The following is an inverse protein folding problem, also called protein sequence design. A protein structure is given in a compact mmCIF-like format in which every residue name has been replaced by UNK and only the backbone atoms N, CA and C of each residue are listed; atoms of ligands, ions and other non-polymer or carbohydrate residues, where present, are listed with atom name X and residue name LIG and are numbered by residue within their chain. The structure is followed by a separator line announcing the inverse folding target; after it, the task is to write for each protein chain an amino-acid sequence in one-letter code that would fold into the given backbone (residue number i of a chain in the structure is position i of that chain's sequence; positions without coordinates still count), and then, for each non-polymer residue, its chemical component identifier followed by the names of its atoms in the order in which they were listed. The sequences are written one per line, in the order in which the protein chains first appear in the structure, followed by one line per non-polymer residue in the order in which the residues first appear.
data_IF_519823449044
#
_entry.id   IF_519823449044
#
_cell.length_a   1.000
_cell.length_b   1.000
_cell.length_c   1.000
_cell.angle_alpha   90.00
_cell.angle_beta   90.00
_cell.angle_gamma   90.00
#
_symmetry.space_group_name_H-M   'P 1'
#
loop_
_entity.id
_entity.type
_entity.pdbx_description
1 polymer ?
#
# COMPACT_ATOMS: atom_id res chain seq x y z
N UNK A 1 -53.63 39.66 -60.90
CA UNK A 1 -51.93 40.93 -61.11
C UNK A 1 -50.54 40.53 -59.63
N UNK A 2 -50.00 39.51 -60.50
CA UNK A 2 -48.13 40.22 -59.38
C UNK A 2 -48.57 39.66 -58.44
N UNK A 3 -47.33 38.53 -57.75
CA UNK A 3 -45.93 38.50 -56.92
C UNK A 3 -46.70 38.25 -55.70
N UNK A 4 -45.77 36.45 -55.22
CA UNK A 4 -44.47 36.46 -55.44
C UNK A 4 -43.89 36.22 -53.75
N UNK A 5 -43.65 35.17 -53.92
CA UNK A 5 -42.18 34.08 -53.19
C UNK A 5 -41.87 34.22 -51.32
N UNK A 6 -42.04 33.16 -51.14
CA UNK A 6 -40.69 32.68 -50.12
C UNK A 6 -41.54 32.67 -48.48
N UNK A 7 -41.75 31.55 -48.14
CA UNK A 7 -41.93 31.21 -46.71
C UNK A 7 -41.50 29.70 -46.91
N UNK A 8 -40.63 29.13 -47.60
CA UNK A 8 -39.98 27.85 -47.27
C UNK A 8 -38.63 28.30 -46.67
N UNK A 9 -38.83 28.17 -45.40
CA UNK A 9 -37.58 27.92 -44.58
C UNK A 9 -38.05 27.71 -43.11
N UNK A 10 -39.13 27.83 -42.33
CA UNK A 10 -39.80 27.54 -41.02
C UNK A 10 -40.16 25.75 -40.58
N UNK A 11 -39.93 25.34 -41.36
CA UNK A 11 -40.19 24.05 -40.98
C UNK A 11 -39.16 23.06 -40.73
N UNK A 12 -37.86 23.37 -41.16
CA UNK A 12 -36.72 22.30 -40.95
C UNK A 12 -35.94 22.74 -39.13
N UNK A 13 -36.72 23.66 -38.28
CA UNK A 13 -36.17 23.88 -37.17
C UNK A 13 -36.75 23.38 -36.11
N UNK A 14 -38.31 22.53 -36.52
CA UNK A 14 -38.91 22.10 -35.39
C UNK A 14 -38.71 20.41 -35.54
N UNK A 15 -38.09 19.55 -36.19
CA UNK A 15 -37.68 17.80 -36.26
C UNK A 15 -36.09 18.03 -35.07
N UNK A 16 -35.54 18.49 -34.62
CA UNK A 16 -34.06 18.69 -34.05
C UNK A 16 -34.39 18.82 -32.68
N UNK A 17 -35.35 19.53 -32.28
CA UNK A 17 -35.40 19.97 -30.72
C UNK A 17 -36.52 18.59 -30.03
N UNK A 18 -37.41 17.99 -30.70
CA UNK A 18 -37.92 16.65 -30.17
C UNK A 18 -36.80 15.52 -29.98
N UNK A 19 -35.96 15.43 -30.78
CA UNK A 19 -35.01 14.25 -30.59
C UNK A 19 -34.42 14.61 -29.43
N UNK A 20 -33.94 15.90 -28.89
CA UNK A 20 -33.36 16.12 -27.50
C UNK A 20 -33.98 16.34 -26.18
N UNK A 21 -35.42 16.09 -26.07
CA UNK A 21 -36.36 16.25 -25.32
C UNK A 21 -36.69 14.77 -24.63
N UNK A 22 -35.98 13.65 -25.62
CA UNK A 22 -36.41 12.34 -25.70
C UNK A 22 -35.40 11.57 -24.39
N UNK A 23 -34.03 12.31 -24.34
CA UNK A 23 -32.66 11.54 -23.56
C UNK A 23 -32.71 13.22 -22.34
N UNK A 24 -33.98 13.25 -21.34
CA UNK A 24 -34.10 13.40 -20.12
C UNK A 24 -33.84 12.43 -19.16
N UNK A 25 -32.30 12.38 -18.96
CA UNK A 25 -31.90 12.35 -17.66
C UNK A 25 -32.48 11.19 -16.81
N UNK A 26 -31.86 9.90 -16.40
CA UNK A 26 -32.04 8.38 -16.27
C UNK A 26 -30.88 7.31 -16.25
N UNK A 27 -30.34 7.33 -17.48
CA UNK A 27 -29.14 6.56 -17.36
C UNK A 27 -28.31 7.19 -16.52
N UNK A 28 -28.46 7.13 -15.41
CA UNK A 28 -26.75 6.86 -14.90
C UNK A 28 -26.78 5.49 -15.19
N UNK A 29 -25.30 5.26 -16.21
CA UNK A 29 -24.34 4.10 -15.17
C UNK A 29 -24.02 3.61 -14.19
N UNK A 30 -25.22 3.65 -13.46
CA UNK A 30 -24.69 3.17 -12.72
C UNK A 30 -24.68 1.49 -13.46
N UNK A 31 -23.00 1.49 -13.52
CA UNK A 31 -22.25 0.58 -13.63
C UNK A 31 -22.47 0.19 -11.74
N UNK A 32 -23.15 -0.75 -11.04
CA UNK A 32 -23.30 -1.60 -10.47
C UNK A 32 -21.67 -1.52 -10.26
N UNK A 33 -21.20 -0.76 -9.33
CA UNK A 33 -19.35 -1.47 -9.20
C UNK A 33 -19.70 -2.80 -8.90
N UNK A 34 -18.97 -4.06 -9.79
CA UNK A 34 -19.30 -5.72 -9.18
C UNK A 34 -19.06 -5.90 -7.90
N UNK A 35 -19.84 -6.49 -7.56
CA UNK A 35 -19.72 -6.28 -5.98
C UNK A 35 -18.53 -6.63 -5.56
N UNK A 36 -17.92 -6.10 -4.22
CA UNK A 36 -16.71 -6.69 -3.37
C UNK A 36 -16.32 -7.99 -3.53
N UNK A 37 -15.51 -8.82 -4.30
CA UNK A 37 -15.39 -10.01 -3.99
C UNK A 37 -14.22 -10.37 -2.66
N UNK A 38 -14.48 -11.35 -1.89
CA UNK A 38 -13.66 -11.91 -0.73
C UNK A 38 -12.98 -12.84 -1.55
N UNK A 39 -11.94 -12.80 -1.03
CA UNK A 39 -10.21 -14.11 -1.53
C UNK A 39 -9.84 -14.15 -0.17
N UNK A 40 -9.37 -16.04 -0.05
CA UNK A 40 -8.56 -16.16 0.55
C UNK A 40 -7.44 -16.74 0.00
N UNK A 41 -6.40 -16.23 -0.04
CA UNK A 41 -5.11 -16.34 0.01
C UNK A 41 -4.18 -17.22 0.88
N UNK A 42 -3.64 -18.24 0.46
CA UNK A 42 -2.53 -19.53 1.38
C UNK A 42 -1.41 -19.86 0.61
N UNK A 43 -0.37 -19.53 1.22
CA UNK A 43 0.80 -20.67 0.68
C UNK A 43 0.67 -22.03 1.38
N UNK A 44 1.10 -22.57 0.06
CA UNK A 44 0.54 -23.96 -0.22
C UNK A 44 2.38 -24.42 -0.07
N UNK A 45 3.14 -24.93 1.00
CA UNK A 45 4.22 -25.81 1.22
C UNK A 45 4.71 -26.34 0.14
N UNK A 46 3.54 -27.46 -0.37
CA UNK A 46 3.83 -28.91 -1.11
C UNK A 46 3.92 -28.41 -2.39
N UNK A 47 3.43 -27.40 -2.63
CA UNK A 47 3.42 -26.65 -4.53
C UNK A 47 4.26 -25.53 -4.30
N UNK A 48 4.98 -25.04 -3.46
CA UNK A 48 5.69 -23.71 -3.27
C UNK A 48 4.94 -22.50 -3.73
N UNK A 49 3.56 -22.77 -4.13
CA UNK A 49 2.98 -21.81 -4.79
C UNK A 49 1.80 -20.76 -3.79
N UNK A 50 1.79 -19.50 -3.84
CA UNK A 50 0.71 -18.73 -3.26
C UNK A 50 -0.93 -19.04 -4.43
N UNK A 51 -1.49 -19.82 -3.40
CA UNK A 51 -3.37 -20.31 -4.10
C UNK A 51 -4.17 -19.35 -3.53
N UNK A 52 -5.39 -19.53 -4.26
CA UNK A 52 -6.56 -18.58 -3.85
C UNK A 52 -7.83 -19.36 -4.04
N UNK A 53 -8.71 -18.71 -3.33
CA UNK A 53 -10.19 -19.25 -3.45
C UNK A 53 -10.95 -18.04 -3.26
N UNK A 54 -12.52 -17.64 -4.02
CA UNK A 54 -13.29 -16.99 -3.82
C UNK A 54 -14.20 -16.99 -2.87
N UNK A 55 -15.23 -15.84 -2.84
CA UNK A 55 -16.19 -16.06 -1.73
C UNK A 55 -15.79 -16.72 -0.50
N UNK A 56 -15.14 -16.43 0.04
CA UNK A 56 -14.34 -17.06 1.28
C UNK A 56 -13.45 -15.84 1.89
N UNK A 57 -13.46 -16.48 3.59
CA UNK A 57 -12.48 -15.75 4.49
C UNK A 57 -11.89 -16.24 5.21
N UNK A 58 -11.90 -18.28 5.02
CA UNK A 58 -11.61 -19.21 5.38
C UNK A 58 -10.85 -19.88 4.12
N UNK A 59 -9.40 -20.32 4.26
CA UNK A 59 -9.06 -21.51 2.93
C UNK A 59 -9.35 -22.82 3.88
N UNK A 60 -9.65 -23.72 2.73
CA UNK A 60 -10.90 -24.73 2.42
C UNK A 60 -9.54 -26.07 1.56
N UNK A 61 -9.09 -26.40 2.42
CA UNK A 61 -7.88 -27.43 1.72
C UNK A 61 -8.93 -28.45 0.56
N UNK A 62 -9.90 -28.69 1.12
CA UNK A 62 -10.79 -29.43 0.16
C UNK A 62 -10.93 -28.78 -0.94
N UNK A 63 -11.57 -27.79 -1.30
CA UNK A 63 -11.80 -27.18 -2.51
C UNK A 63 -10.86 -26.32 -3.74
N UNK A 64 -11.12 -26.88 -4.75
CA UNK A 64 -9.79 -26.22 -5.50
C UNK A 64 -9.73 -24.74 -5.49
N UNK A 65 -8.19 -24.71 -5.55
CA UNK A 65 -7.55 -23.58 -5.75
C UNK A 65 -7.43 -22.78 -6.82
N UNK A 66 -7.28 -21.61 -6.96
CA UNK A 66 -5.90 -21.38 -8.35
C UNK A 66 -4.81 -20.52 -8.01
N UNK A 67 -3.78 -20.19 -8.47
CA UNK A 67 -2.72 -19.44 -8.37
C UNK A 67 -3.00 -17.88 -8.50
N UNK A 68 -2.23 -17.76 -7.23
CA UNK A 68 -2.24 -16.04 -6.97
C UNK A 68 -2.30 -15.18 -8.47
N UNK A 69 -1.32 -15.65 -9.46
CA UNK A 69 -1.22 -15.10 -10.70
C UNK A 69 -2.42 -14.43 -11.30
N UNK A 70 -3.13 -15.82 -11.37
CA UNK A 70 -4.21 -15.51 -12.30
C UNK A 70 -5.57 -14.37 -11.35
N UNK A 71 -5.53 -14.34 -9.78
CA UNK A 71 -5.57 -13.37 -8.70
C UNK A 71 -5.55 -12.52 -9.34
N UNK A 72 -4.50 -11.83 -9.52
CA UNK A 72 -3.68 -10.95 -9.93
C UNK A 72 -4.80 -9.89 -11.32
N UNK A 73 -5.59 -10.80 -12.47
CA UNK A 73 -6.22 -10.08 -13.28
C UNK A 73 -7.39 -10.05 -12.86
N UNK A 74 -8.31 -10.28 -12.09
CA UNK A 74 -9.64 -10.75 -11.75
C UNK A 74 -9.80 -9.71 -10.34
N UNK A 75 -8.37 -9.23 -9.65
CA UNK A 75 -8.37 -8.04 -8.33
C UNK A 75 -9.03 -6.64 -8.75
N UNK A 76 -9.54 -6.46 -7.92
CA UNK A 76 -10.43 -5.16 -8.57
C UNK A 76 -10.64 -4.07 -7.07
N UNK A 77 -10.78 -3.12 -7.35
CA UNK A 77 -10.47 -1.77 -5.80
C UNK A 77 -11.97 -2.11 -5.43
N UNK A 78 -11.79 -2.01 -3.74
CA UNK A 78 -12.81 -2.72 -3.11
C UNK A 78 -12.62 -3.74 -2.67
N UNK A 79 -12.19 -5.01 -3.11
CA UNK A 79 -12.02 -6.25 -2.71
C UNK A 79 -11.56 -6.56 -1.71
N UNK A 80 -11.61 -7.72 -0.65
CA UNK A 80 -10.82 -7.72 0.63
C UNK A 80 -10.20 -9.24 0.09
N UNK A 81 -9.44 -8.64 1.18
CA UNK A 81 -8.17 -10.35 0.83
C UNK A 81 -7.86 -10.74 2.20
N UNK A 82 -7.74 -12.04 2.63
CA UNK A 82 -7.55 -12.84 4.04
C UNK A 82 -6.06 -13.74 3.64
N UNK A 83 -5.04 -13.16 3.95
CA UNK A 83 -3.37 -14.01 4.05
C UNK A 83 -3.29 -15.10 4.85
N UNK A 84 -2.89 -15.96 4.36
CA UNK A 84 -2.51 -17.29 5.44
C UNK A 84 -1.04 -17.20 4.79
N UNK A 85 -0.55 -17.94 5.99
CA UNK A 85 1.50 -18.31 5.83
C UNK A 85 1.09 -19.65 6.53
N UNK A 86 0.49 -20.64 6.98
CA UNK A 86 0.67 -21.45 8.36
C UNK A 86 2.08 -22.36 8.17
N UNK A 87 2.61 -22.32 7.50
CA UNK A 87 4.26 -23.04 7.10
C UNK A 87 5.37 -22.32 7.69
N UNK A 88 6.32 -22.83 8.03
CA UNK A 88 7.81 -22.35 8.01
C UNK A 88 8.67 -21.70 7.29
N UNK A 89 8.28 -21.49 5.95
CA UNK A 89 8.78 -20.74 4.77
C UNK A 89 8.75 -18.86 4.98
N UNK A 90 9.59 -18.36 4.92
CA UNK A 90 9.38 -17.11 4.67
C UNK A 90 9.23 -16.75 2.98
N UNK A 91 8.38 -16.39 2.80
CA UNK A 91 7.44 -15.93 1.21
C UNK A 91 7.64 -14.85 1.23
N UNK A 92 6.88 -14.09 -0.10
CA UNK A 92 6.83 -13.02 -0.88
C UNK A 92 5.33 -13.25 -1.54
N UNK A 93 4.67 -12.36 -1.01
CA UNK A 93 3.05 -12.46 -1.88
C UNK A 93 3.19 -11.28 -2.82
N UNK A 94 2.68 -11.33 -3.71
CA UNK A 94 2.70 -9.89 -4.71
C UNK A 94 1.07 -9.84 -5.23
N UNK A 95 0.07 -9.29 -4.75
CA UNK A 95 -0.79 -8.91 -5.10
C UNK A 95 -1.11 -7.83 -6.09
N UNK A 96 -0.07 -6.98 -6.61
CA UNK A 96 -0.22 -6.32 -7.99
C UNK A 96 -0.10 -4.58 -6.98
N UNK A 97 -0.89 -4.09 -7.80
CA UNK A 97 -1.41 -2.40 -7.41
C UNK A 97 -2.67 -2.21 -7.19
N UNK A 98 -3.47 -3.39 -7.49
CA UNK A 98 -4.75 -3.18 -6.44
C UNK A 98 -5.07 -2.66 -5.18
N UNK A 99 -6.22 -1.97 -5.00
CA UNK A 99 -5.91 -1.33 -3.63
C UNK A 99 -7.26 -1.79 -2.80
N UNK A 100 -6.81 -2.37 -1.50
CA UNK A 100 -8.36 -3.28 -1.11
C UNK A 100 -8.89 -2.54 -0.35
N UNK A 101 -10.06 -3.08 0.14
CA UNK A 101 -11.18 -2.43 1.16
C UNK A 101 -10.47 -2.74 2.52
N UNK A 102 -10.08 -4.68 2.54
CA UNK A 102 -9.90 -5.42 4.01
C UNK A 102 -8.85 -5.57 3.53
N UNK A 103 -7.83 -6.11 4.46
CA UNK A 103 -6.18 -6.83 4.23
C UNK A 103 -6.43 -7.47 5.69
N UNK A 104 -6.56 -9.12 5.75
CA UNK A 104 -6.16 -9.65 7.06
C UNK A 104 -5.38 -10.80 6.81
N UNK A 105 -4.50 -10.40 7.96
CA UNK A 105 -2.98 -11.50 7.61
C UNK A 105 -2.73 -12.44 8.75
N UNK A 106 -2.59 -13.81 8.28
CA UNK A 106 -2.42 -14.43 9.39
C UNK A 106 -1.19 -15.85 9.44
N UNK A 107 0.08 -14.53 9.56
CA UNK A 107 1.62 -15.83 9.38
C UNK A 107 2.02 -16.28 10.35
N UNK A 108 2.56 -17.68 10.16
CA UNK A 108 3.70 -18.20 11.36
C UNK A 108 5.30 -17.88 10.77
N UNK A 109 5.11 -18.39 9.56
CA UNK A 109 6.53 -17.63 9.20
C UNK A 109 6.55 -16.17 8.04
N UNK A 110 8.04 -15.57 8.16
CA UNK A 110 7.49 -14.35 8.20
C UNK A 110 7.56 -13.82 6.71
N UNK A 111 6.28 -13.20 6.08
CA UNK A 111 5.96 -13.37 4.88
C UNK A 111 5.61 -11.50 4.23
N UNK A 112 5.99 -11.43 3.50
CA UNK A 112 6.33 -9.90 2.91
C UNK A 112 5.18 -10.16 1.55
N UNK A 113 3.81 -8.78 2.11
CA UNK A 113 2.62 -8.57 1.08
C UNK A 113 3.20 -7.55 0.51
N UNK A 114 2.87 -7.35 -0.77
CA UNK A 114 3.13 -6.32 -1.89
C UNK A 114 1.34 -6.09 -2.43
N UNK A 115 0.51 -4.72 -2.35
CA UNK A 115 -0.21 -4.05 -2.55
C UNK A 115 -0.26 -3.05 -3.22
N UNK A 116 -1.22 -2.33 -4.03
CA UNK A 116 -1.19 -0.87 -3.94
C UNK A 116 -2.04 0.29 -2.80
N UNK A 117 -2.03 -0.84 -1.91
CA UNK A 117 -2.39 -0.08 -0.66
C UNK A 117 -4.36 -0.83 -0.14
N UNK A 118 -4.14 -0.51 1.26
CA UNK A 118 -5.38 -0.99 2.09
C UNK A 118 -6.40 -0.25 2.67
N UNK A 119 -7.43 0.01 2.90
CA UNK A 119 -8.58 0.86 3.66
C UNK A 119 -8.60 0.34 4.79
N UNK A 120 -8.17 -0.94 5.41
CA UNK A 120 -8.67 -1.31 6.69
C UNK A 120 -7.72 -2.94 6.66
N UNK A 121 -6.15 -2.63 7.87
CA UNK A 121 -5.35 -3.58 7.45
C UNK A 121 -5.74 -4.32 8.99
N UNK A 122 -5.44 -5.57 8.39
CA UNK A 122 -5.94 -6.58 10.07
C UNK A 122 -4.16 -7.52 10.15
N UNK A 123 -3.80 -7.62 11.34
CA UNK A 123 -2.37 -8.40 11.42
C UNK A 123 -2.74 -8.41 12.99
N UNK A 124 -3.00 -10.11 12.60
CA UNK A 124 -3.64 -11.14 13.58
C UNK A 124 -2.53 -11.43 14.72
N UNK A 125 -3.28 -11.62 15.71
CA UNK A 125 -1.91 -11.95 16.83
C UNK A 125 -0.57 -13.19 16.65
N UNK A 126 0.47 -13.17 17.38
CA UNK A 126 1.23 -14.15 16.75
C UNK A 126 1.77 -13.67 14.46
N UNK A 127 1.14 -12.99 14.33
CA UNK A 127 2.11 -13.45 13.18
C UNK A 127 3.12 -12.56 12.39
N UNK A 128 3.73 -12.59 11.80
CA UNK A 128 4.94 -12.12 11.29
C UNK A 128 5.02 -11.96 9.74
N UNK A 129 5.08 -10.57 9.45
CA UNK A 129 5.01 -10.05 8.06
C UNK A 129 5.45 -8.65 7.86
N UNK A 130 5.64 -8.39 6.75
CA UNK A 130 5.86 -6.47 5.90
C UNK A 130 4.71 -6.71 5.38
N UNK A 131 3.84 -5.32 5.34
CA UNK A 131 3.19 -4.67 4.42
C UNK A 131 3.06 -3.50 3.64
N UNK A 132 3.48 -3.91 2.48
CA UNK A 132 4.15 -2.68 1.36
C UNK A 132 2.91 -2.31 0.54
N UNK A 133 2.49 -1.17 1.02
CA UNK A 133 0.99 -0.56 0.55
C UNK A 133 0.54 0.45 1.16
N UNK A 134 0.26 1.58 1.33
CA UNK A 134 -0.43 3.19 1.60
C UNK A 134 -1.07 2.51 2.58
N UNK A 135 -1.59 2.63 3.85
CA UNK A 135 -2.98 1.97 4.63
C UNK A 135 -3.66 3.09 5.10
N UNK A 136 -4.69 3.25 4.93
CA UNK A 136 -5.97 4.08 5.85
C UNK A 136 -5.59 3.67 7.44
N UNK A 137 -6.58 2.09 7.60
CA UNK A 137 -6.42 1.87 8.82
C UNK A 137 -5.41 0.45 9.27
N UNK A 138 -4.53 0.37 9.88
CA UNK A 138 -3.31 -0.76 10.78
C UNK A 138 -4.19 -0.96 11.87
N UNK A 139 -4.94 -1.95 12.31
CA UNK A 139 -4.82 -2.75 12.93
C UNK A 139 -3.47 -4.01 13.76
N UNK A 140 -2.89 -3.68 14.95
CA UNK A 140 -2.02 -4.46 15.10
C UNK A 140 -2.23 -5.51 16.22
N UNK A 141 -2.46 -6.98 16.51
CA UNK A 141 -2.94 -7.78 17.85
C UNK A 141 -1.61 -8.17 18.14
N UNK A 142 -1.71 -7.89 19.48
CA UNK A 142 -0.98 -9.11 20.24
C UNK A 142 0.52 -9.49 20.48
N UNK A 143 1.32 -10.09 19.95
CA UNK A 143 2.99 -10.78 20.40
C UNK A 143 2.82 -10.73 18.36
N UNK A 144 2.52 -9.95 17.84
CA UNK A 144 2.79 -9.78 16.14
C UNK A 144 4.51 -9.10 15.95
N UNK A 145 4.70 -9.52 15.07
CA UNK A 145 5.78 -8.64 14.47
C UNK A 145 5.40 -8.33 13.02
N UNK A 146 5.34 -7.17 12.88
CA UNK A 146 5.57 -6.11 11.40
C UNK A 146 6.10 -5.09 11.46
N UNK A 147 6.40 -5.04 9.87
CA UNK A 147 6.71 -3.66 9.45
C UNK A 147 5.75 -3.39 8.65
N UNK A 148 5.45 -2.05 8.15
CA UNK A 148 5.08 -1.39 7.52
C UNK A 148 5.47 -0.89 6.53
N UNK A 149 5.69 -0.93 4.97
CA UNK A 149 6.53 -0.47 3.71
C UNK A 149 6.32 1.46 3.75
N UNK A 150 5.18 1.24 3.62
CA UNK A 150 4.76 2.52 3.18
C UNK A 150 3.81 3.25 4.69
N UNK A 151 3.20 4.16 3.84
CA UNK A 151 2.55 5.17 5.10
C UNK A 151 1.64 4.53 5.55
N UNK A 152 1.29 5.13 6.50
CA UNK A 152 -0.11 4.70 7.97
C UNK A 152 -0.85 5.92 8.01
N UNK A 153 -1.89 6.15 8.05
CA UNK A 153 -2.85 7.19 8.58
C UNK A 153 -2.84 7.09 9.46
N UNK A 154 -3.86 6.03 10.20
CA UNK A 154 -4.21 5.52 11.68
C UNK A 154 -3.44 4.43 12.32
N UNK A 155 -2.77 4.37 12.77
CA UNK A 155 -2.13 3.07 13.78
C UNK A 155 -2.37 2.66 14.66
N UNK A 156 -3.66 1.33 15.19
CA UNK A 156 -3.74 0.59 16.19
C UNK A 156 -3.31 -0.65 16.71
N UNK A 157 -2.89 -0.04 17.86
CA UNK A 157 -2.59 -1.65 18.31
C UNK A 157 -3.27 -1.46 19.89
N UNK A 158 -3.39 -2.83 19.41
CA UNK A 158 -4.35 -3.84 20.86
C UNK A 158 -3.47 -4.71 21.48
N UNK A 159 -4.17 -4.48 22.54
CA UNK A 159 -3.08 -5.01 23.43
C UNK A 159 -3.60 -4.88 24.77
N UNK A 160 -3.50 -5.97 26.04
CA UNK A 160 -4.15 -6.02 27.23
C UNK A 160 -3.57 -5.00 27.89
N UNK A 161 -2.58 -5.87 29.34
CA UNK A 161 -1.88 -4.89 30.37
C UNK A 161 -0.87 -4.29 29.75
N UNK A 162 -0.15 -4.68 28.64
CA UNK A 162 0.99 -4.66 27.73
C UNK A 162 1.02 -4.22 26.32
N UNK A 163 2.25 -3.87 25.69
CA UNK A 163 2.62 -3.95 24.21
C UNK A 163 3.20 -5.09 24.37
N UNK A 164 3.20 -6.16 23.25
CA UNK A 164 3.66 -6.80 22.84
C UNK A 164 4.35 -7.38 21.58
N UNK A 165 3.81 -6.43 20.08
CA UNK A 165 3.70 -6.74 19.44
C UNK A 165 5.12 -5.64 18.77
N UNK A 166 6.28 -5.91 18.22
CA UNK A 166 6.94 -5.51 17.52
C UNK A 166 6.53 -4.88 16.48
N UNK A 167 6.75 -3.54 15.76
CA UNK A 167 5.74 -2.73 15.07
C UNK A 167 7.23 -1.59 14.43
N UNK A 168 7.61 -1.78 13.14
CA UNK A 168 7.95 -0.91 12.30
C UNK A 168 6.94 -0.59 11.36
N UNK A 169 7.58 1.06 11.06
CA UNK A 169 6.61 1.69 9.58
C UNK A 169 8.26 2.34 8.94
N UNK A 170 8.45 1.68 7.79
CA UNK A 170 8.95 2.71 6.72
C UNK A 170 8.80 3.80 6.23
N UNK A 171 7.57 4.25 6.03
CA UNK A 171 6.50 5.15 5.73
C UNK A 171 6.92 6.43 6.95
N UNK A 172 5.78 7.71 6.56
CA UNK A 172 5.21 8.07 7.59
C UNK A 172 4.16 7.65 8.14
N UNK A 173 3.86 7.97 10.23
CA UNK A 173 2.85 7.66 10.71
C UNK A 173 2.00 8.39 10.81
N UNK A 174 0.70 8.58 10.57
CA UNK A 174 0.09 9.84 10.79
C UNK A 174 -0.82 9.68 12.65
N UNK A 175 -1.19 8.95 12.77
CA UNK A 175 -1.17 8.61 14.50
C UNK A 175 -1.28 7.44 14.95
N UNK A 176 -0.68 6.93 15.85
CA UNK A 176 -0.38 6.28 16.77
C UNK A 176 -1.21 6.33 18.47
N UNK A 177 -2.05 4.94 18.13
CA UNK A 177 -3.56 4.60 19.09
C UNK A 177 -2.93 3.53 19.37
N UNK A 178 -2.75 3.52 21.23
CA UNK A 178 -2.07 2.25 21.49
C UNK A 178 -3.10 2.55 23.27
N UNK A 179 -4.28 1.93 23.05
CA UNK A 179 -4.99 1.80 24.06
C UNK A 179 -4.94 0.38 25.10
N UNK A 180 -4.89 0.24 26.35
CA UNK A 180 -5.25 -0.68 26.49
C UNK A 180 -7.03 -1.17 27.02
N UNK A 181 -7.23 -2.72 26.32
CA UNK A 181 -8.20 -3.04 26.40
C UNK A 181 -8.85 -3.45 27.69
N UNK A 182 -8.06 -3.48 28.72
CA UNK A 182 -8.20 -4.10 30.06
C UNK A 182 -8.04 -3.34 31.15
N UNK A 183 -7.29 -2.20 31.01
CA UNK A 183 -6.71 -1.39 31.75
C UNK A 183 -7.41 0.15 31.16
N UNK A 184 -7.92 1.13 32.28
CA UNK A 184 -7.80 2.92 32.06
C UNK A 184 -6.60 3.22 31.75
N UNK A 185 -6.23 2.69 30.92
CA UNK A 185 -4.58 3.29 30.31
C UNK A 185 -4.39 3.83 28.83
N UNK A 186 -3.81 4.83 28.15
CA UNK A 186 -2.94 4.48 26.67
C UNK A 186 -1.56 4.45 26.91
N UNK A 187 -1.23 3.62 26.39
CA UNK A 187 0.61 3.15 26.28
C UNK A 187 0.62 4.38 25.70
N UNK A 188 0.29 4.54 23.93
CA UNK A 188 0.52 5.74 23.01
C UNK A 188 -0.60 6.04 22.32
N UNK A 189 -0.58 7.87 22.59
CA UNK A 189 -1.69 8.50 21.70
C UNK A 189 -0.25 9.86 21.12
N UNK A 190 0.42 9.26 19.63
CA UNK A 190 1.10 10.32 19.26
C UNK A 190 0.60 10.21 18.14
N UNK A 191 1.56 11.60 17.22
CA UNK A 191 1.22 11.72 16.03
C UNK A 191 2.22 12.17 15.15
N UNK A 192 2.12 12.12 13.99
CA UNK A 192 3.04 12.45 12.51
C UNK A 192 4.11 11.97 12.51
N UNK A 193 4.79 10.79 12.81
CA UNK A 193 5.55 10.22 12.82
C UNK A 193 6.38 10.66 11.22
N UNK A 194 7.93 10.97 11.61
CA UNK A 194 8.39 11.19 10.34
C UNK A 194 8.41 10.05 9.39
N UNK A 195 8.88 9.76 8.50
CA UNK A 195 9.20 8.62 7.89
C UNK A 195 10.20 8.09 8.07
N UNK A 196 9.87 6.00 8.38
CA UNK A 196 11.20 5.52 8.64
C UNK A 196 11.60 5.73 10.20
N UNK A 197 10.38 6.15 10.88
CA UNK A 197 10.95 6.77 12.32
C UNK A 197 10.62 5.84 13.59
N UNK A 198 9.34 5.06 13.42
CA UNK A 198 8.20 4.32 14.31
C UNK A 198 9.29 2.94 14.08
N UNK A 199 9.40 2.98 15.28
CA UNK A 199 9.67 1.73 15.99
C UNK A 199 9.67 1.32 17.72
N UNK A 200 8.39 0.22 17.52
CA UNK A 200 8.34 -0.26 18.56
C UNK A 200 8.91 -1.66 18.75
N UNK A 201 9.50 -2.05 19.98
CA UNK A 201 10.64 -3.21 20.07
C UNK A 201 9.72 -4.25 20.51
N UNK A 202 10.05 -5.58 20.94
CA UNK A 202 8.72 -6.73 21.00
C UNK A 202 8.51 -6.40 22.91
N UNK A 203 9.12 -5.35 23.36
CA UNK A 203 8.89 -5.46 24.82
C UNK A 203 7.97 -4.13 25.06
N UNK A 204 7.35 -3.58 23.85
CA UNK A 204 6.81 -2.51 23.62
C UNK A 204 7.41 -0.81 23.87
N UNK A 205 8.75 -1.26 23.93
CA UNK A 205 9.20 0.41 23.90
C UNK A 205 9.06 1.11 22.67
N UNK A 206 8.95 2.35 22.67
CA UNK A 206 9.17 3.26 21.15
C UNK A 206 10.60 3.78 21.90
N UNK A 207 11.50 3.22 20.71
CA UNK A 207 12.72 3.46 20.22
C UNK A 207 13.01 4.89 19.66
N UNK A 208 11.68 5.36 18.64
CA UNK A 208 11.99 6.50 18.02
C UNK A 208 12.16 8.31 18.84
N UNK A 209 12.89 8.56 18.39
CA UNK A 209 13.32 9.83 19.11
C UNK A 209 11.87 10.87 19.35
N UNK A 210 11.70 11.69 20.01
CA UNK A 210 10.96 12.43 20.39
C UNK A 210 10.63 13.80 19.55
N UNK A 211 11.67 14.49 18.48
CA UNK A 211 12.27 15.08 17.77
C UNK A 211 11.36 14.90 16.39
N UNK A 212 10.56 12.85 16.41
CA UNK A 212 10.74 12.52 15.35
C UNK A 212 9.11 12.50 15.15
N UNK A 213 8.27 12.67 16.02
CA UNK A 213 6.96 12.58 16.31
C UNK A 213 6.06 13.85 16.59
N UNK A 214 5.13 14.22 17.11
CA UNK A 214 4.11 15.04 17.68
C UNK A 214 3.56 14.17 18.67
N UNK A 215 3.18 15.16 20.15
CA UNK A 215 2.31 14.30 21.49
C UNK A 215 0.77 15.20 20.99
N UNK A 216 1.00 16.58 19.96
CA UNK A 216 -0.41 17.28 19.78
C UNK A 216 -0.97 16.91 18.18
N UNK A 217 -1.96 16.31 17.83
CA UNK A 217 -2.75 16.11 16.50
C UNK A 217 -2.07 17.73 15.97
N UNK A 218 -1.79 17.41 14.30
CA UNK A 218 -1.46 18.43 13.86
C UNK A 218 -2.87 19.39 13.01
N UNK A 219 -2.45 20.67 12.95
CA UNK A 219 -3.43 21.53 12.52
C UNK A 219 -3.80 21.91 11.01
N UNK A 220 -3.24 20.32 10.46
CA UNK A 220 -2.49 20.58 8.95
C UNK A 220 -3.74 19.56 8.60
N UNK A 221 -4.56 20.09 7.58
CA UNK A 221 -5.40 19.00 7.17
C UNK A 221 -3.81 18.04 6.25
N UNK A 222 -4.52 16.61 6.81
CA UNK A 222 -3.95 15.19 6.34
C UNK A 222 -4.30 15.24 4.73
N UNK A 223 -3.56 15.57 3.80
CA UNK A 223 -3.65 15.05 2.11
C UNK A 223 -4.16 13.68 2.36
N UNK A 224 -5.36 13.09 1.99
CA UNK A 224 -5.43 12.20 1.09
C UNK A 224 -4.30 11.56 0.72
N UNK A 225 -3.67 10.49 0.37
CA UNK A 225 -2.66 9.81 -0.99
C UNK A 225 -3.74 10.04 -2.35
N UNK A 226 -3.35 11.42 -3.00
CA UNK A 226 -3.92 10.75 -4.02
C UNK A 226 -3.35 10.11 -5.39
N UNK A 227 -4.44 9.37 -5.98
CA UNK A 227 -3.86 8.62 -6.92
C UNK A 227 -2.39 9.38 -8.10
N UNK A 228 -1.73 8.46 -7.75
CA UNK A 228 -0.12 9.01 -8.92
C UNK A 228 -0.61 9.37 -9.94
N UNK A 229 -0.50 10.23 -10.87
CA UNK A 229 -1.05 10.79 -12.33
C UNK A 229 -0.51 9.25 -12.95
N UNK A 230 -1.28 9.10 -13.94
CA UNK A 230 -0.90 8.02 -15.05
C UNK A 230 0.12 8.54 -15.75
N UNK A 231 1.42 8.22 -15.83
CA UNK A 231 2.10 9.10 -16.95
C UNK A 231 1.59 8.91 -18.43
N UNK A 232 1.05 9.40 -19.18
CA UNK A 232 0.86 9.74 -20.24
C UNK A 232 2.24 9.94 -21.14
N UNK A 233 2.81 8.72 -22.02
CA UNK A 233 3.86 8.85 -22.90
C UNK A 233 3.39 10.01 -23.98
N UNK A 234 4.75 11.11 -23.80
CA UNK A 234 4.41 11.75 -24.87
C UNK A 234 4.46 11.29 -26.77
N UNK A 235 3.70 11.79 -27.39
CA UNK A 235 3.91 11.25 -28.97
C UNK A 235 5.45 12.03 -29.00
N UNK A 236 5.93 11.04 -29.98
CA UNK A 236 7.07 11.81 -30.89
C UNK A 236 6.96 12.54 -31.87
N UNK A 237 7.06 13.94 -31.67
CA UNK A 237 7.15 14.87 -32.86
C UNK A 237 8.65 15.13 -33.64
N UNK A 238 8.79 14.78 -34.64
CA UNK A 238 10.01 15.23 -35.59
C UNK A 238 10.30 15.99 -35.64
N UNK A 239 11.36 16.63 -36.46
CA UNK A 239 11.69 17.89 -37.00
C UNK A 239 12.60 17.87 -38.01
N UNK A 240 12.61 18.59 -39.23
CA UNK A 240 12.97 18.81 -40.28
C UNK A 240 14.46 18.81 -40.43
N UNK A 241 14.70 18.49 -41.67
CA UNK A 241 16.68 18.81 -41.49
C UNK A 241 17.09 20.05 -42.14
N UNK A 242 18.51 20.35 -41.85
CA UNK A 242 19.72 20.90 -43.15
C UNK A 242 20.05 22.72 -42.49
N UNK A 243 21.28 22.98 -42.82
CA UNK A 243 22.38 22.08 -42.50
C UNK A 243 23.53 22.74 -42.20
N UNK A 244 24.77 21.89 -41.50
CA UNK A 244 26.04 22.55 -41.33
C UNK A 244 26.68 22.50 -42.53
N UNK A 245 27.95 23.04 -43.02
CA UNK A 245 29.18 22.70 -41.99
C UNK A 245 30.33 24.18 -41.36
N UNK A 246 30.92 23.34 -40.32
CA UNK A 246 32.27 23.92 -40.06
C UNK A 246 33.36 23.27 -39.15
N UNK A 247 33.73 22.69 -38.46
CA UNK A 247 34.83 22.14 -37.83
C UNK A 247 36.18 22.37 -37.83
N UNK A 248 37.10 22.33 -37.08
CA UNK A 248 37.42 21.37 -35.95
C UNK A 248 37.98 22.86 -34.75
N UNK A 249 37.73 22.08 -33.09
CA UNK A 249 39.00 21.14 -32.84
C UNK A 249 38.26 20.70 -31.19
N UNK A 250 38.46 19.30 -31.17
CA UNK A 250 39.06 18.66 -29.14
C UNK A 250 38.15 18.35 -29.08
N UNK A 251 37.99 16.93 -28.58
CA UNK A 251 38.19 15.49 -27.48
C UNK A 251 36.86 15.66 -26.88
N UNK A 252 36.43 14.35 -27.01
CA UNK A 252 35.81 13.38 -26.60
C UNK A 252 35.02 13.27 -24.93
N UNK A 253 34.31 12.38 -25.17
CA UNK A 253 33.45 11.31 -24.05
C UNK A 253 31.97 12.12 -23.82
N UNK A 254 31.18 11.65 -24.59
CA UNK A 254 29.57 12.08 -24.45
C UNK A 254 28.81 10.20 -23.92
N UNK A 255 29.07 9.80 -23.55
CA UNK A 255 28.12 8.56 -22.67
C UNK A 255 28.59 8.44 -21.20
N UNK A 256 28.60 9.51 -20.51
CA UNK A 256 28.33 8.92 -18.90
C UNK A 256 27.35 10.11 -18.09
N UNK A 257 26.44 10.49 -18.85
CA UNK A 257 24.82 11.20 -18.28
C UNK A 257 23.44 10.33 -18.13
N UNK A 258 23.68 9.16 -17.97
CA UNK A 258 22.40 8.41 -17.70
C UNK A 258 22.30 8.59 -16.13
N UNK A 259 21.03 9.45 -15.72
CA UNK A 259 20.73 9.09 -13.87
C UNK A 259 20.50 7.33 -13.94
N UNK A 260 20.98 6.77 -12.84
CA UNK A 260 21.07 5.53 -12.44
C UNK A 260 20.16 5.63 -11.60
N UNK A 261 18.67 5.30 -12.17
CA UNK A 261 17.53 5.23 -11.49
C UNK A 261 17.07 3.76 -11.01
N UNK A 262 17.83 3.38 -9.91
CA UNK A 262 17.74 2.27 -9.38
C UNK A 262 19.10 1.87 -8.31
N UNK A 263 19.12 3.14 -7.20
CA UNK A 263 19.77 2.06 -6.15
C UNK A 263 19.13 2.10 -5.10
N UNK A 264 18.87 0.68 -5.01
CA UNK A 264 18.17 -0.14 -3.82
C UNK A 264 19.24 0.16 -2.77
N UNK A 265 18.15 0.89 -1.53
CA UNK A 265 18.97 0.72 -0.17
C UNK A 265 19.51 -0.54 0.61
N UNK A 266 20.15 -1.19 0.25
CA UNK A 266 20.55 -2.29 0.59
C UNK A 266 21.26 -1.36 1.87
N UNK A 267 21.97 -0.76 1.77
CA UNK A 267 22.64 0.14 3.35
C UNK A 267 21.75 -0.11 4.64
N UNK A 268 20.44 0.20 4.25
CA UNK A 268 19.01 0.58 5.46
C UNK A 268 19.32 -0.95 5.98
N UNK A 269 19.20 -1.93 5.06
CA UNK A 269 19.06 -2.91 5.56
C UNK A 269 20.10 -3.59 6.45
N UNK A 270 21.47 -3.52 5.97
CA UNK A 270 22.86 -3.63 7.15
C UNK A 270 23.03 -3.13 8.16
N UNK A 271 22.33 -1.41 8.40
CA UNK A 271 22.28 -0.79 9.55
C UNK A 271 21.71 -1.47 10.88
N UNK A 272 20.25 -2.05 10.25
CA UNK A 272 19.61 -2.11 10.72
C UNK A 272 19.85 -3.95 11.81
N UNK A 273 20.70 -4.58 10.86
CA UNK A 273 21.12 -5.94 11.39
C UNK A 273 22.37 -5.88 12.06
N UNK A 274 22.98 -5.01 12.00
CA UNK A 274 24.40 -4.54 12.75
C UNK A 274 23.91 -4.15 14.18
N UNK A 275 23.01 -3.43 14.21
CA UNK A 275 22.87 -2.69 15.61
C UNK A 275 22.37 -3.63 16.94
N UNK A 276 21.97 -4.45 16.07
CA UNK A 276 20.95 -5.40 16.80
C UNK A 276 21.69 -6.58 17.57
N UNK A 277 22.83 -6.84 16.64
CA UNK A 277 24.20 -7.80 16.92
C UNK A 277 25.09 -6.99 17.63
N UNK A 278 25.22 -5.54 18.06
CA UNK A 278 26.16 -5.18 18.76
C UNK A 278 25.86 -5.07 20.14
N UNK A 279 23.68 -4.65 19.97
CA UNK A 279 24.14 -4.59 21.93
C UNK A 279 23.70 -6.09 22.78
N UNK A 280 23.64 -6.91 22.02
CA UNK A 280 23.20 -8.59 22.56
C UNK A 280 23.94 -8.89 23.41
N UNK A 281 25.41 -8.35 22.80
CA UNK A 281 26.93 -8.98 22.93
C UNK A 281 27.26 -7.99 24.18
N UNK A 282 27.31 -6.40 24.26
CA UNK A 282 26.98 -6.04 25.70
C UNK A 282 26.07 -6.67 27.24
N UNK A 283 24.81 -6.92 26.52
CA UNK A 283 24.34 -7.68 27.67
C UNK A 283 25.07 -8.90 28.21
N UNK A 284 25.43 -9.63 27.24
CA UNK A 284 26.23 -10.91 28.00
C UNK A 284 27.23 -11.14 28.76
N UNK A 285 27.87 -9.90 27.98
CA UNK A 285 29.19 -9.65 28.71
C UNK A 285 28.65 -8.57 30.55
N UNK A 286 27.84 -8.28 30.58
CA UNK A 286 27.13 -7.47 31.78
C UNK A 286 26.43 -8.70 32.74
N UNK A 287 26.01 -9.19 32.04
CA UNK A 287 25.25 -10.29 33.02
C UNK A 287 26.69 -11.45 33.88
N UNK A 288 27.80 -11.37 32.99
CA UNK A 288 29.31 -12.65 33.38
C UNK A 288 30.03 -11.82 34.14
N UNK A 289 29.63 -10.23 34.59
CA UNK A 289 30.71 -9.76 35.44
C UNK A 289 30.35 -9.78 37.01
N UNK A 290 28.91 -10.38 36.91
CA UNK A 290 28.11 -10.07 38.12
C UNK A 290 27.77 -11.72 38.95
N UNK A 291 28.84 -12.82 38.26
CA UNK A 291 28.62 -13.83 39.32
C UNK A 291 30.45 -14.05 39.68
#
# INVERSE_FOLDING_TARGET
MKKGKSFRNIIAMMATAVMLFLLSEGNCLKVAAEEPVTYVVKYLADQKEWCYQENRSVFDDTVTSWQVYQLREVLKAGDTVVVYNDTTADVTLDLGSTRFTNLTVSTSAFTVINTGGVQDCYILSNSSCSVNGNITNAHVYDNSLVNFGNNIQELRIHCNDKITSSVGCGGTVGHLYAPSDTLPRTFYDLYDFQAGSLIIDQDGDLNTPDWQYSREPSSQPVEQPTPQPEVQQPETQQPAAQPTPAAPADSDDEYDAVPKTGESNSAFWLICGGVLCMFGSMAIRLKKSKE
#
